data_IF_916413041892
#
_entry.id   IF_916413041892
#
_cell.length_a   1.000
_cell.length_b   1.000
_cell.length_c   1.000
_cell.angle_alpha   90.00
_cell.angle_beta   90.00
_cell.angle_gamma   90.00
#
_symmetry.space_group_name_H-M   'P 1'
#
loop_
_entity.id
_entity.type
_entity.pdbx_description
1 polymer ?
#
# COMPACT_ATOMS: atom_id res chain seq x y z
N UNK A 1 14.19 -7.47 -40.44
CA UNK A 1 15.15 -6.17 -39.35
C UNK A 1 14.93 -7.42 -38.36
N UNK A 2 15.56 -7.79 -37.47
CA UNK A 2 15.22 -8.37 -36.22
C UNK A 2 15.13 -7.24 -35.24
N UNK A 3 14.21 -7.65 -34.45
CA UNK A 3 14.09 -5.91 -33.28
C UNK A 3 14.76 -6.31 -32.62
N UNK A 4 16.08 -4.90 -32.12
CA UNK A 4 16.78 -5.12 -31.44
C UNK A 4 16.33 -5.35 -29.89
N UNK A 5 15.99 -6.47 -29.01
CA UNK A 5 15.25 -6.83 -27.39
C UNK A 5 16.10 -6.07 -26.84
N UNK A 6 16.32 -4.90 -26.36
CA UNK A 6 16.72 -3.72 -25.29
C UNK A 6 17.56 -5.38 -24.37
N UNK A 7 18.12 -4.97 -23.97
CA UNK A 7 19.23 -5.62 -23.18
C UNK A 7 18.43 -5.93 -21.68
N UNK A 8 17.87 -6.12 -20.67
CA UNK A 8 18.23 -5.84 -19.46
C UNK A 8 16.16 -6.04 -19.19
N UNK A 9 15.46 -6.31 -19.22
CA UNK A 9 14.13 -7.13 -18.81
C UNK A 9 14.43 -7.50 -17.46
N UNK A 10 14.48 -7.06 -16.78
CA UNK A 10 14.94 -7.48 -15.26
C UNK A 10 13.39 -8.80 -15.29
N UNK A 11 13.34 -10.15 -14.78
CA UNK A 11 12.77 -11.03 -14.71
C UNK A 11 11.43 -11.20 -13.90
N UNK A 12 10.33 -11.69 -13.81
CA UNK A 12 9.72 -11.75 -12.33
C UNK A 12 10.36 -12.57 -11.31
N UNK A 13 11.32 -13.55 -11.62
CA UNK A 13 11.99 -14.22 -10.89
C UNK A 13 12.53 -13.14 -9.72
N UNK A 14 13.77 -12.56 -10.63
CA UNK A 14 14.69 -11.53 -10.16
C UNK A 14 14.13 -10.59 -9.83
N UNK A 15 13.28 -9.87 -9.74
CA UNK A 15 12.23 -9.12 -9.12
C UNK A 15 11.58 -10.13 -8.03
N UNK A 16 10.98 -11.56 -7.55
CA UNK A 16 11.07 -11.95 -6.51
C UNK A 16 12.13 -12.10 -5.69
N UNK A 17 13.37 -12.85 -6.08
CA UNK A 17 14.72 -12.81 -5.32
C UNK A 17 14.86 -11.55 -5.16
N UNK A 18 14.90 -10.08 -5.51
CA UNK A 18 15.26 -9.05 -4.85
C UNK A 18 14.34 -8.39 -3.57
N UNK A 19 12.83 -8.75 -3.62
CA UNK A 19 11.70 -8.72 -2.76
C UNK A 19 12.07 -9.63 -1.57
N UNK A 20 12.89 -10.67 -1.57
CA UNK A 20 13.03 -11.69 -0.62
C UNK A 20 14.31 -11.01 0.65
N UNK A 21 15.40 -10.40 -0.21
CA UNK A 21 16.63 -9.73 0.06
C UNK A 21 16.32 -8.58 0.87
N UNK A 22 15.12 -7.70 0.15
CA UNK A 22 14.73 -6.48 0.70
C UNK A 22 13.32 -6.49 1.96
N UNK A 23 13.34 -7.43 2.26
CA UNK A 23 12.41 -7.98 3.33
C UNK A 23 12.75 -7.22 5.17
N UNK A 24 11.29 -6.60 5.08
CA UNK A 24 11.40 -5.82 6.28
C UNK A 24 9.95 -5.83 6.95
N UNK A 25 10.06 -5.32 8.37
CA UNK A 25 8.76 -5.24 9.39
C UNK A 25 8.31 -4.60 9.70
N UNK A 26 6.96 -4.40 9.33
CA UNK A 26 6.46 -3.45 9.93
C UNK A 26 6.26 -3.07 11.39
N UNK A 27 6.13 -4.45 11.98
CA UNK A 27 5.87 -4.06 13.42
C UNK A 27 7.38 -4.26 14.40
N UNK A 28 8.46 -3.95 13.57
CA UNK A 28 9.64 -3.85 14.07
C UNK A 28 10.27 -2.03 13.93
N UNK A 29 9.76 -1.57 12.95
CA UNK A 29 10.24 -0.33 13.63
C UNK A 29 9.92 0.64 14.42
N UNK A 30 10.71 1.45 14.92
CA UNK A 30 10.94 2.12 16.20
C UNK A 30 10.30 3.35 16.41
N UNK A 31 9.42 4.30 16.42
CA UNK A 31 8.59 5.24 16.67
C UNK A 31 8.78 6.14 17.12
N UNK A 32 10.09 5.99 18.41
CA UNK A 32 10.09 6.66 19.55
C UNK A 32 10.71 8.04 19.61
N UNK A 33 11.30 8.31 18.31
CA UNK A 33 11.76 9.42 17.74
C UNK A 33 11.02 10.07 17.29
N UNK A 34 10.34 9.38 16.47
CA UNK A 34 8.85 10.05 15.58
C UNK A 34 8.18 10.56 16.38
N UNK A 35 7.61 9.90 17.90
CA UNK A 35 6.47 10.43 18.65
C UNK A 35 7.10 11.62 19.83
N UNK A 36 8.60 11.96 20.17
CA UNK A 36 9.33 13.04 20.46
C UNK A 36 9.10 13.85 19.45
N UNK A 37 9.59 13.69 18.23
CA UNK A 37 9.07 15.02 17.31
C UNK A 37 7.52 15.40 17.18
N UNK A 38 6.80 14.49 17.22
CA UNK A 38 5.60 15.18 16.75
C UNK A 38 5.16 15.91 18.11
N UNK A 39 5.59 15.44 19.46
CA UNK A 39 4.89 16.29 20.46
C UNK A 39 5.46 17.80 20.78
N UNK A 40 6.73 17.78 20.88
CA UNK A 40 8.01 18.74 20.82
C UNK A 40 8.43 19.26 19.66
N UNK A 41 8.53 19.10 18.54
CA UNK A 41 9.04 20.05 17.47
C UNK A 41 8.05 20.45 16.30
N UNK A 42 7.24 19.42 16.05
CA UNK A 42 6.39 19.70 15.02
C UNK A 42 4.98 20.47 15.67
N UNK A 43 5.22 21.79 14.43
CA UNK A 43 4.34 22.62 14.83
C UNK A 43 2.34 22.15 14.26
N UNK A 44 1.30 22.71 14.76
CA UNK A 44 -0.14 22.65 14.52
C UNK A 44 -0.29 22.18 12.73
N UNK A 45 0.90 22.92 12.27
CA UNK A 45 0.79 22.82 10.55
C UNK A 45 1.25 21.33 10.50
N UNK A 46 2.43 21.21 10.98
CA UNK A 46 3.47 19.90 10.23
C UNK A 46 2.12 18.98 10.61
N UNK A 47 1.84 18.62 12.00
CA UNK A 47 1.35 17.67 12.49
C UNK A 47 0.25 17.39 11.43
N UNK A 48 -0.81 18.24 10.60
CA UNK A 48 -1.93 18.33 9.94
C UNK A 48 -1.72 17.81 8.52
N UNK A 49 -0.70 18.36 8.16
CA UNK A 49 -0.02 18.05 6.84
C UNK A 49 0.47 16.41 6.78
N UNK A 50 1.20 15.97 8.11
CA UNK A 50 2.01 14.57 7.97
C UNK A 50 0.17 14.21 8.02
N UNK A 51 -0.70 13.91 8.77
CA UNK A 51 -1.82 13.07 9.47
C UNK A 51 -2.79 13.40 7.84
N UNK A 52 -2.25 14.54 7.03
CA UNK A 52 -3.46 14.31 6.22
C UNK A 52 -2.48 13.04 4.95
N UNK A 53 -1.44 13.71 5.32
CA UNK A 53 -0.21 12.69 4.04
C UNK A 53 -0.40 11.16 4.42
N UNK A 54 -0.13 10.97 5.40
CA UNK A 54 -0.27 9.33 5.99
C UNK A 54 -1.74 8.76 5.70
N UNK A 55 -2.44 9.71 6.37
CA UNK A 55 -4.10 9.17 5.83
C UNK A 55 -4.53 8.86 4.05
N UNK A 56 -3.80 9.53 3.32
CA UNK A 56 -3.97 9.06 1.83
C UNK A 56 -3.16 8.04 1.75
N UNK A 57 -2.18 7.91 2.37
CA UNK A 57 -1.05 6.18 1.95
C UNK A 57 -1.60 4.77 2.62
N UNK A 58 -2.03 5.45 3.97
CA UNK A 58 -2.65 4.31 4.73
C UNK A 58 -3.60 3.52 3.34
N UNK A 59 -5.32 4.50 3.62
CA UNK A 59 -6.31 4.46 2.32
C UNK A 59 -5.32 3.69 1.22
N UNK A 60 -4.83 4.26 0.54
CA UNK A 60 -4.46 3.88 -0.23
C UNK A 60 -3.38 2.39 -0.25
N UNK A 61 -2.81 2.20 0.44
CA UNK A 61 -2.48 0.72 0.37
C UNK A 61 -2.83 -0.37 1.35
N UNK A 62 -3.97 0.32 1.83
CA UNK A 62 -5.01 -0.77 2.36
C UNK A 62 -6.07 -1.51 0.98
N UNK A 63 -6.81 -0.17 0.31
CA UNK A 63 -7.21 -0.39 -1.15
C UNK A 63 -6.40 -1.45 -1.84
N UNK A 64 -5.05 -1.16 -1.72
CA UNK A 64 -4.68 -1.99 -2.86
C UNK A 64 -4.71 -3.33 -2.99
N UNK A 65 -4.40 -3.29 -1.41
CA UNK A 65 -4.07 -4.80 -0.81
C UNK A 65 -5.29 -5.50 -0.41
N UNK A 66 -6.73 -4.87 -0.76
CA UNK A 66 -8.14 -5.17 -0.78
C UNK A 66 -8.24 -5.80 -2.31
N UNK A 67 -7.49 -5.30 -3.68
CA UNK A 67 -8.23 -5.27 -4.35
C UNK A 67 -6.89 -6.21 -5.28
N UNK A 68 -5.84 -6.30 -5.06
CA UNK A 68 -4.53 -7.63 -5.72
C UNK A 68 -5.01 -8.85 -5.93
N UNK A 69 -5.65 -9.48 -4.93
CA UNK A 69 -6.71 -10.87 -5.37
C UNK A 69 -6.66 -10.91 -6.58
N UNK A 70 -7.54 -10.40 -7.44
CA UNK A 70 -8.17 -10.92 -8.80
C UNK A 70 -7.80 -10.85 -9.55
N UNK A 71 -6.30 -9.75 -9.63
CA UNK A 71 -5.23 -9.85 -10.83
C UNK A 71 -4.11 -10.64 -10.56
N UNK A 72 -3.92 -10.88 -9.27
CA UNK A 72 -3.09 -12.21 -9.02
C UNK A 72 -4.01 -13.62 -10.03
N UNK A 73 -5.28 -13.86 -9.48
CA UNK A 73 -5.89 -14.90 -10.29
C UNK A 73 -5.85 -14.66 -11.45
N UNK A 74 -5.27 -13.58 -12.21
CA UNK A 74 -6.15 -13.35 -13.64
C UNK A 74 -4.18 -13.73 -14.52
N UNK A 75 -3.48 -13.29 -13.79
CA UNK A 75 -2.29 -13.10 -14.00
C UNK A 75 -1.94 -14.56 -15.04
N UNK A 76 -1.26 -14.34 -16.02
CA UNK A 76 -1.12 -15.28 -16.78
C UNK A 76 -0.28 -16.47 -17.00
N UNK A 77 0.55 -16.11 -15.84
CA UNK A 77 1.92 -16.75 -16.12
C UNK A 77 2.09 -17.10 -14.20
N UNK A 78 2.52 -18.24 -14.09
CA UNK A 78 2.99 -18.26 -12.26
C UNK A 78 3.84 -17.68 -11.67
N UNK A 79 5.05 -17.15 -12.39
CA UNK A 79 6.22 -15.81 -11.63
C UNK A 79 5.49 -14.86 -12.05
N UNK A 80 4.43 -13.96 -12.48
CA UNK A 80 3.76 -13.14 -12.18
C UNK A 80 3.14 -13.32 -11.33
N UNK A 81 1.85 -14.41 -11.08
CA UNK A 81 1.46 -14.29 -9.68
C UNK A 81 1.97 -14.27 -8.38
N UNK A 82 3.38 -15.31 -8.53
CA UNK A 82 4.46 -14.93 -7.05
C UNK A 82 5.13 -13.63 -6.91
N UNK A 83 5.51 -13.08 -7.88
CA UNK A 83 5.53 -11.39 -7.84
C UNK A 83 4.20 -10.54 -7.37
N UNK A 84 3.07 -10.49 -7.84
CA UNK A 84 2.13 -9.80 -7.76
C UNK A 84 1.43 -9.92 -5.90
N UNK A 85 1.83 -11.05 -5.54
CA UNK A 85 1.75 -11.27 -4.52
C UNK A 85 2.62 -11.15 -3.22
N UNK A 86 3.88 -10.66 -3.52
CA UNK A 86 4.79 -10.08 -2.95
C UNK A 86 4.43 -8.44 -2.75
N UNK A 87 3.95 -8.12 -4.14
CA UNK A 87 3.52 -6.65 -4.37
C UNK A 87 2.33 -6.50 -2.93
N UNK A 88 0.96 -7.84 -2.92
CA UNK A 88 0.12 -7.60 -1.87
C UNK A 88 0.64 -7.97 -0.62
N UNK A 89 1.76 -8.12 -0.07
CA UNK A 89 2.22 -8.38 1.05
C UNK A 89 2.95 -7.29 1.40
N UNK A 90 3.52 -6.44 0.78
CA UNK A 90 4.23 -5.10 0.89
C UNK A 90 2.96 -4.20 1.41
N UNK A 91 1.64 -4.19 0.56
CA UNK A 91 0.69 -3.23 0.53
C UNK A 91 0.42 -3.22 2.36
N UNK A 92 -0.33 -4.57 2.29
CA UNK A 92 -0.66 -5.12 3.19
C UNK A 92 1.01 -4.50 4.57
N UNK A 93 1.77 -4.99 5.02
CA UNK A 93 3.07 -4.58 5.63
C UNK A 93 3.07 -2.32 5.52
N UNK A 94 2.87 -1.75 4.63
CA UNK A 94 2.50 -0.43 4.44
C UNK A 94 1.19 -0.15 5.33
N UNK A 95 0.28 -0.94 4.89
CA UNK A 95 -0.81 -0.54 6.00
C UNK A 95 -0.63 -0.55 7.33
N UNK A 96 -0.04 -1.43 7.81
CA UNK A 96 0.30 -1.96 9.30
C UNK A 96 1.04 -0.50 9.56
N UNK A 97 1.75 -0.32 8.76
CA UNK A 97 3.09 0.61 8.94
C UNK A 97 2.68 1.64 9.63
N UNK A 98 1.67 2.38 8.54
CA UNK A 98 0.91 3.81 8.57
C UNK A 98 -0.91 3.57 9.92
N UNK A 99 -0.84 2.72 10.06
CA UNK A 99 -1.56 2.45 10.86
C UNK A 99 -1.22 2.25 12.66
N UNK A 100 0.17 1.70 12.47
CA UNK A 100 1.02 1.86 13.76
C UNK A 100 1.38 3.23 14.16
N UNK A 101 1.67 4.46 12.60
CA UNK A 101 2.14 5.50 12.98
C UNK A 101 0.96 6.18 13.51
N UNK A 102 -0.37 6.50 13.28
CA UNK A 102 -1.16 6.87 13.25
C UNK A 102 -1.92 6.76 14.89
N UNK A 103 -1.55 5.45 15.28
CA UNK A 103 -2.09 5.24 16.83
C UNK A 103 -0.84 5.43 17.80
N UNK A 104 0.27 5.25 17.31
CA UNK A 104 1.37 5.40 18.48
C UNK A 104 2.29 6.72 18.58
N UNK A 105 1.79 7.23 17.15
CA UNK A 105 2.78 8.68 17.02
C UNK A 105 1.69 9.94 17.51
N UNK A 106 0.39 9.57 16.10
CA UNK A 106 -0.27 10.63 16.53
C UNK A 106 -1.51 10.61 17.19
N UNK A 107 -2.08 9.61 17.84
CA UNK A 107 -2.81 9.35 19.14
C UNK A 107 -3.87 9.38 18.48
N UNK A 108 -4.32 8.95 17.51
CA UNK A 108 -5.70 8.37 16.71
C UNK A 108 -6.45 6.79 16.25
N UNK A 109 -7.50 6.54 16.81
CA UNK A 109 -7.72 5.04 16.72
C UNK A 109 -7.06 4.09 17.49
N UNK A 110 -7.61 2.84 17.66
CA UNK A 110 -7.10 1.76 18.61
C UNK A 110 -6.82 0.63 17.75
N UNK A 111 -7.22 0.36 16.49
CA UNK A 111 -6.39 -0.44 15.79
C UNK A 111 -6.73 -0.17 14.19
N UNK A 112 -6.29 -0.83 13.01
CA UNK A 112 -6.71 -0.59 12.02
C UNK A 112 -7.93 -0.32 11.33
N UNK A 113 -9.27 -1.23 11.80
CA UNK A 113 -10.40 -0.54 11.18
C UNK A 113 -10.79 0.48 11.74
N UNK A 114 -10.63 1.14 13.30
CA UNK A 114 -10.66 2.28 13.66
C UNK A 114 -10.19 3.62 13.52
N UNK A 115 -8.78 3.18 12.77
CA UNK A 115 -7.88 3.94 11.89
C UNK A 115 -8.34 4.59 11.01
N UNK A 116 -8.87 3.73 10.13
CA UNK A 116 -9.54 3.95 9.18
C UNK A 116 -10.72 4.45 8.89
N UNK A 117 -11.40 4.24 10.12
CA UNK A 117 -12.67 4.99 10.37
C UNK A 117 -12.30 6.47 10.25
N UNK A 118 -10.99 7.03 11.22
CA UNK A 118 -11.56 8.18 11.80
C UNK A 118 -10.12 8.87 10.38
N UNK A 119 -9.33 8.47 9.82
CA UNK A 119 -8.77 9.38 8.93
C UNK A 119 -9.52 9.32 7.75
N UNK A 120 -10.69 8.64 7.12
CA UNK A 120 -11.23 8.62 6.25
C UNK A 120 -12.19 9.95 5.48
N UNK A 121 -12.58 11.00 6.73
CA UNK A 121 -12.83 12.13 6.36
C UNK A 121 -11.50 12.93 5.67
N UNK A 122 -10.48 12.76 5.72
CA UNK A 122 -9.49 13.79 5.32
C UNK A 122 -9.11 13.34 3.51
N UNK A 123 -9.74 12.15 3.07
CA UNK A 123 -9.37 12.06 1.72
C UNK A 123 -10.52 12.97 0.92
N UNK A 124 -9.52 13.01 0.33
CA UNK A 124 -10.22 14.35 -1.17
C UNK A 124 -10.91 13.05 -2.09
N UNK A 125 -11.84 13.81 -2.78
CA UNK A 125 -12.80 13.75 -3.52
C UNK A 125 -11.89 12.92 -5.28
N UNK A 126 -10.87 13.74 -5.58
CA UNK A 126 -10.06 12.82 -6.43
C UNK A 126 -9.45 11.60 -6.49
N UNK A 127 -9.02 11.36 -4.58
CA UNK A 127 -8.53 10.02 -4.41
C UNK A 127 -9.15 9.22 -4.25
N UNK A 128 -10.42 9.62 -3.77
CA UNK A 128 -11.63 8.70 -3.63
C UNK A 128 -12.01 8.13 -5.06
N UNK A 129 -12.07 8.36 -6.69
CA UNK A 129 -12.63 8.39 -7.43
C UNK A 129 -11.47 7.36 -7.84
N UNK A 130 -9.94 7.58 -7.94
CA UNK A 130 -9.11 6.45 -8.14
C UNK A 130 -9.29 5.20 -7.39
N UNK A 131 -9.83 5.17 -6.71
CA UNK A 131 -9.74 4.31 -5.54
C UNK A 131 -10.91 3.35 -6.00
N UNK A 132 -12.12 4.21 -6.31
CA UNK A 132 -13.25 3.27 -6.63
C UNK A 132 -13.47 2.89 -8.45
N UNK A 133 -11.89 3.18 -8.82
CA UNK A 133 -11.90 2.79 -10.03
C UNK A 133 -11.07 1.44 -9.93
N UNK A 134 -10.30 1.70 -9.10
CA UNK A 134 -9.30 0.13 -8.56
C UNK A 134 -10.26 -0.81 -8.47
N UNK A 135 -11.66 -0.72 -7.09
CA UNK A 135 -12.51 -1.39 -6.70
C UNK A 135 -13.36 -2.20 -7.55
N UNK A 136 -13.93 -0.66 -8.79
CA UNK A 136 -14.84 -1.63 -9.85
C UNK A 136 -13.97 -3.05 -11.17
N UNK A 137 -12.24 -2.41 -11.68
CA UNK A 137 -11.76 -3.21 -12.36
C UNK A 137 -11.46 -4.57 -11.32
N UNK A 138 -11.22 -4.89 -10.06
CA UNK A 138 -11.17 -5.24 -8.94
C UNK A 138 -12.49 -6.59 -9.27
N UNK A 139 -13.54 -5.88 -9.12
CA UNK A 139 -14.87 -6.62 -8.97
C UNK A 139 -15.30 -6.92 -10.78
N UNK A 140 -14.85 -6.74 -11.77
CA UNK A 140 -14.90 -7.24 -13.21
C UNK A 140 -13.74 -8.38 -13.69
N UNK A 141 -12.85 -7.74 -12.88
CA UNK A 141 -11.65 -8.97 -12.70
C UNK A 141 -12.45 -10.26 -12.15
N UNK A 142 -12.93 -10.40 -11.19
CA UNK A 142 -13.63 -11.22 -10.26
C UNK A 142 -15.10 -11.90 -10.93
N UNK A 143 -15.73 -11.33 -11.62
CA UNK A 143 -16.28 -11.65 -12.73
C UNK A 143 -15.86 -12.63 -13.95
N UNK A 144 -15.31 -12.08 -14.27
CA UNK A 144 -14.50 -12.61 -15.96
C UNK A 144 -12.90 -12.32 -15.91
N UNK A 145 -12.25 -13.11 -15.38
CA UNK A 145 -10.65 -12.96 -15.48
C UNK A 145 -10.12 -13.24 -16.68
N UNK A 146 -11.22 -13.19 -18.08
CA UNK A 146 -10.04 -13.06 -19.26
C UNK A 146 -9.97 -11.61 -19.85
N UNK A 147 -10.82 -10.79 -18.68
CA UNK A 147 -10.35 -8.90 -19.19
C UNK A 147 -9.30 -8.85 -18.93
N UNK A 148 -8.32 -7.56 -19.61
CA UNK A 148 -7.17 -7.29 -19.37
C UNK A 148 -6.95 -6.44 -18.67
#
# INVERSE_FOLDING_TARGET
MPATIAADQISYADLYARWEQGNWRATEIDFATDREQWDHEFSDIDRRSALWTYSLFFHGEDSVADNLSPFIDAAPREEQKYFLATQQVDEARHAVLFARFIREVAGAGADIGSSLEETQPKLTWGFRKVFERLDRMGDELRKDRSKP
#
